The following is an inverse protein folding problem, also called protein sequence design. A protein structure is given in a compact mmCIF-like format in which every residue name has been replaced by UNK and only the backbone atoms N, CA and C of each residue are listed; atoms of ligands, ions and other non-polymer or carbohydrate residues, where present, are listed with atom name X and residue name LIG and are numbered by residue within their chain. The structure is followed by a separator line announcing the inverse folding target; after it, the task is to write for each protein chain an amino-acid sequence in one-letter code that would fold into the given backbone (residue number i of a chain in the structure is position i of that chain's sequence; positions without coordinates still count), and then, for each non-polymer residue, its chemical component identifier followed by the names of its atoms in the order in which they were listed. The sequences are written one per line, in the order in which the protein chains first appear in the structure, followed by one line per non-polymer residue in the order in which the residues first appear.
data_IF_578713483816
#
_entry.id   IF_578713483816
#
_cell.length_a   1.000
_cell.length_b   1.000
_cell.length_c   1.000
_cell.angle_alpha   90.00
_cell.angle_beta   90.00
_cell.angle_gamma   90.00
#
_symmetry.space_group_name_H-M   'P 1'
#
loop_
_entity.id
_entity.type
_entity.pdbx_description
1 polymer ?
#
# COMPACT_ATOMS: atom_id res chain seq x y z
N UNK A 1 -10.31 -7.85 -29.23
CA UNK A 1 -11.16 -9.05 -28.94
C UNK A 1 -12.65 -7.55 -28.54
N UNK A 2 -13.68 -7.97 -29.18
CA UNK A 2 -14.55 -7.20 -28.95
C UNK A 2 -15.33 -7.16 -27.56
N UNK A 3 -15.90 -6.07 -26.71
CA UNK A 3 -16.00 -5.81 -25.46
C UNK A 3 -17.97 -6.28 -25.50
N UNK A 4 -18.26 -7.41 -24.67
CA UNK A 4 -19.09 -7.95 -24.42
C UNK A 4 -20.00 -6.78 -22.77
N UNK A 5 -20.07 -5.81 -22.85
CA UNK A 5 -20.89 -5.10 -22.12
C UNK A 5 -22.18 -5.43 -22.41
N UNK A 6 -23.05 -6.37 -21.53
CA UNK A 6 -24.35 -6.81 -21.30
C UNK A 6 -24.57 -5.51 -20.29
N UNK A 7 -24.54 -4.64 -20.19
CA UNK A 7 -24.97 -3.44 -18.90
C UNK A 7 -26.21 -3.04 -19.82
N UNK A 8 -27.12 -2.42 -18.62
CA UNK A 8 -28.76 -1.74 -19.14
C UNK A 8 -28.63 -0.78 -19.48
N UNK A 9 -28.32 -0.92 -21.03
CA UNK A 9 -28.29 -0.11 -22.58
C UNK A 9 -29.53 -1.07 -23.64
N UNK A 10 -30.66 -0.51 -23.39
CA UNK A 10 -31.64 -1.05 -24.14
C UNK A 10 -32.23 0.47 -24.73
N UNK A 11 -31.95 0.43 -25.90
CA UNK A 11 -32.01 1.31 -26.81
C UNK A 11 -33.56 2.13 -26.86
N UNK A 12 -33.32 3.01 -26.39
CA UNK A 12 -35.07 3.66 -26.10
C UNK A 12 -35.29 4.28 -27.97
N UNK A 13 -36.20 3.44 -28.79
CA UNK A 13 -36.66 4.19 -29.58
C UNK A 13 -37.56 5.35 -29.48
N UNK A 14 -37.07 6.99 -30.21
CA UNK A 14 -38.10 7.43 -30.62
C UNK A 14 -39.84 7.76 -31.14
N UNK A 15 -40.30 7.76 -30.69
CA UNK A 15 -41.51 8.10 -31.46
C UNK A 15 -42.36 9.28 -30.95
N UNK A 16 -41.99 9.80 -31.91
CA UNK A 16 -42.60 11.46 -31.48
C UNK A 16 -44.29 11.37 -31.39
N UNK A 17 -44.77 11.67 -31.00
CA UNK A 17 -46.50 12.57 -30.91
C UNK A 17 -46.20 13.13 -30.20
N UNK A 18 -47.17 14.22 -30.42
CA UNK A 18 -47.69 16.02 -30.22
C UNK A 18 -47.56 16.35 -28.88
N UNK A 19 -47.60 17.48 -28.25
CA UNK A 19 -47.22 18.23 -27.61
C UNK A 19 -48.78 18.25 -26.45
N UNK A 20 -48.57 17.66 -25.56
CA UNK A 20 -50.03 18.24 -24.20
C UNK A 20 -49.48 18.24 -23.11
N UNK A 21 -49.75 19.86 -22.28
CA UNK A 21 -49.83 19.88 -21.00
C UNK A 21 -48.31 19.42 -20.31
N UNK A 22 -47.75 20.98 -19.61
CA UNK A 22 -46.91 20.26 -18.56
C UNK A 22 -47.40 20.23 -17.30
N UNK A 23 -47.51 19.02 -17.10
CA UNK A 23 -47.80 18.07 -15.88
C UNK A 23 -46.57 18.77 -14.82
N UNK A 24 -47.13 19.72 -13.79
CA UNK A 24 -46.62 20.16 -12.57
C UNK A 24 -46.03 19.09 -12.03
N UNK A 25 -44.95 18.75 -11.01
CA UNK A 25 -44.17 18.28 -10.73
C UNK A 25 -44.98 16.63 -10.02
N UNK A 26 -44.28 15.52 -10.47
CA UNK A 26 -45.17 14.29 -9.50
C UNK A 26 -44.42 13.89 -8.28
N UNK A 27 -45.33 14.00 -7.98
CA UNK A 27 -45.04 13.41 -6.26
C UNK A 27 -44.46 11.70 -6.45
N UNK A 28 -43.53 11.76 -5.97
CA UNK A 28 -43.46 9.94 -5.97
C UNK A 28 -43.93 9.46 -5.84
N UNK A 29 -44.61 8.48 -6.70
CA UNK A 29 -45.89 7.22 -6.71
C UNK A 29 -45.25 6.31 -5.54
N UNK A 30 -46.33 6.43 -4.51
CA UNK A 30 -46.31 5.43 -3.39
C UNK A 30 -47.13 4.79 -3.78
N UNK A 31 -46.16 3.16 -2.66
CA UNK A 31 -46.27 1.92 -2.90
C UNK A 31 -47.66 1.42 -2.48
N UNK A 32 -48.36 0.98 -3.50
CA UNK A 32 -49.87 0.46 -3.39
C UNK A 32 -49.94 -0.78 -2.67
N UNK A 33 -50.63 -0.76 -1.13
CA UNK A 33 -50.69 -2.29 -0.66
C UNK A 33 -50.90 -3.61 -1.85
N UNK A 34 -51.92 -3.16 -2.74
CA UNK A 34 -51.59 -4.27 -4.25
C UNK A 34 -50.49 -4.76 -4.73
N UNK A 35 -49.56 -4.00 -4.96
CA UNK A 35 -48.33 -4.28 -5.45
C UNK A 35 -46.90 -4.46 -4.28
N UNK A 36 -47.45 -4.35 -2.94
CA UNK A 36 -46.61 -5.00 -1.88
C UNK A 36 -47.07 -6.25 -1.79
N UNK A 37 -48.74 -6.89 -1.69
CA UNK A 37 -49.26 -8.14 -1.24
C UNK A 37 -48.50 -8.58 -2.57
N UNK A 38 -48.46 -8.93 -4.05
CA UNK A 38 -47.89 -9.16 -5.50
C UNK A 38 -46.75 -9.25 -4.92
N UNK A 39 -45.74 -8.52 -4.21
CA UNK A 39 -43.96 -8.32 -4.13
C UNK A 39 -44.15 -9.58 -3.14
N UNK A 40 -44.84 -10.07 -2.03
CA UNK A 40 -44.53 -10.32 -1.31
C UNK A 40 -44.80 -11.70 -1.44
N UNK A 41 -45.98 -12.30 -2.23
CA UNK A 41 -45.96 -13.52 -3.01
C UNK A 41 -45.32 -13.62 -4.24
N UNK A 42 -44.55 -13.30 -4.78
CA UNK A 42 -43.91 -13.32 -5.92
C UNK A 42 -42.51 -13.27 -5.50
N UNK A 43 -42.09 -12.23 -4.92
CA UNK A 43 -40.38 -12.11 -4.81
C UNK A 43 -39.58 -12.92 -4.25
N UNK A 44 -40.19 -13.64 -3.30
CA UNK A 44 -39.27 -14.57 -2.53
C UNK A 44 -38.77 -15.71 -2.54
N UNK A 45 -39.43 -16.41 -4.12
CA UNK A 45 -39.20 -17.19 -4.91
C UNK A 45 -38.10 -16.85 -5.49
N UNK A 46 -37.96 -15.81 -6.36
CA UNK A 46 -37.57 -15.30 -7.46
C UNK A 46 -36.09 -14.93 -6.82
N UNK A 47 -35.91 -14.36 -5.82
CA UNK A 47 -34.70 -14.26 -5.04
C UNK A 47 -33.76 -15.15 -4.65
N UNK A 48 -34.38 -15.90 -4.32
CA UNK A 48 -33.77 -17.42 -4.13
C UNK A 48 -33.29 -18.35 -5.23
N UNK A 49 -33.91 -18.04 -6.65
CA UNK A 49 -33.67 -18.50 -8.02
C UNK A 49 -32.69 -17.14 -8.32
N UNK A 50 -32.13 -16.59 -8.26
CA UNK A 50 -31.19 -15.20 -8.22
C UNK A 50 -30.19 -15.53 -7.10
N UNK A 51 -29.82 -16.47 -6.50
CA UNK A 51 -29.25 -17.25 -5.38
C UNK A 51 -28.73 -15.88 -4.95
N UNK A 52 -29.82 -14.78 -3.81
CA UNK A 52 -29.95 -14.05 -2.89
C UNK A 52 -29.98 -14.74 -1.62
N UNK A 53 -28.63 -14.27 -0.80
CA UNK A 53 -29.13 -15.42 0.45
C UNK A 53 -29.44 -14.97 1.78
N UNK A 54 -30.34 -13.65 1.89
CA UNK A 54 -31.13 -13.42 2.90
C UNK A 54 -32.03 -14.04 2.81
N UNK A 55 -32.96 -13.93 3.96
CA UNK A 55 -34.42 -13.80 3.69
C UNK A 55 -35.17 -12.22 3.11
N UNK A 56 -36.31 -12.00 2.26
CA UNK A 56 -37.16 -11.28 2.01
C UNK A 56 -37.95 -10.85 3.37
N UNK A 57 -37.72 -9.66 3.98
CA UNK A 57 -38.93 -9.14 4.96
C UNK A 57 -39.25 -8.43 4.25
N UNK A 58 -39.40 -7.43 3.23
CA UNK A 58 -40.30 -6.86 2.22
C UNK A 58 -40.22 -6.98 0.73
N UNK A 59 -41.19 -6.45 0.37
CA UNK A 59 -41.05 -6.71 -1.09
C UNK A 59 -42.63 -6.04 -1.73
N UNK A 60 -42.47 -5.57 -3.38
CA UNK A 60 -43.16 -5.08 -4.05
C UNK A 60 -43.09 -5.35 -5.27
N UNK A 61 -44.04 -5.23 -5.92
CA UNK A 61 -44.24 -5.43 -7.70
C UNK A 61 -43.98 -4.16 -8.60
N UNK A 62 -42.67 -3.98 -8.56
CA UNK A 62 -42.28 -2.52 -9.14
C UNK A 62 -43.65 -2.23 -10.58
N UNK A 63 -43.20 -3.34 -11.48
CA UNK A 63 -44.19 -3.86 -12.76
C UNK A 63 -43.53 -4.30 -13.65
N UNK A 64 -44.43 -4.27 -14.85
CA UNK A 64 -43.78 -5.11 -16.29
C UNK A 64 -43.67 -4.65 -17.48
N UNK A 65 -42.23 -4.83 -17.98
CA UNK A 65 -42.25 -4.60 -19.28
C UNK A 65 -42.35 -5.82 -20.47
N UNK A 66 -42.76 -5.24 -21.72
CA UNK A 66 -42.81 -6.60 -22.71
C UNK A 66 -42.09 -5.73 -24.11
N UNK A 67 -41.27 -7.08 -24.21
CA UNK A 67 -40.26 -6.82 -25.78
C UNK A 67 -41.17 -7.46 -26.45
N UNK A 68 -41.83 -6.28 -27.31
CA UNK A 68 -42.58 -7.21 -28.64
C UNK A 68 -41.58 -7.80 -29.71
N UNK A 69 -40.21 -7.32 -30.05
CA UNK A 69 -39.34 -7.47 -31.00
C UNK A 69 -38.77 -8.75 -29.91
N UNK A 70 -38.03 -9.10 -28.90
CA UNK A 70 -37.70 -10.19 -28.17
C UNK A 70 -39.33 -11.96 -28.28
N UNK A 71 -40.65 -10.77 -27.83
CA UNK A 71 -41.59 -11.74 -27.30
C UNK A 71 -41.35 -11.50 -25.88
N UNK A 72 -40.40 -11.15 -25.10
CA UNK A 72 -40.11 -11.02 -23.79
C UNK A 72 -41.25 -10.66 -22.52
N UNK A 73 -41.37 -11.31 -21.54
CA UNK A 73 -41.82 -10.44 -20.54
C UNK A 73 -40.68 -10.51 -19.37
N UNK A 74 -40.85 -9.25 -18.95
CA UNK A 74 -40.06 -8.68 -17.77
C UNK A 74 -40.60 -7.98 -16.83
N UNK A 75 -40.56 -9.01 -15.45
CA UNK A 75 -41.69 -8.30 -14.60
C UNK A 75 -40.28 -7.99 -13.28
N UNK A 76 -40.71 -6.83 -12.55
CA UNK A 76 -39.63 -5.99 -11.82
C UNK A 76 -40.23 -6.33 -10.39
N UNK A 77 -39.37 -6.37 -9.77
CA UNK A 77 -39.67 -6.54 -8.21
C UNK A 77 -38.62 -5.73 -7.26
N UNK A 78 -38.60 -5.13 -6.06
CA UNK A 78 -38.26 -4.42 -5.04
C UNK A 78 -38.24 -5.57 -3.75
N UNK A 79 -37.11 -5.96 -3.39
CA UNK A 79 -36.73 -6.63 -2.35
C UNK A 79 -36.37 -6.22 -1.11
N UNK A 80 -36.43 -5.93 -0.11
CA UNK A 80 -35.82 -5.43 1.27
C UNK A 80 -35.18 -6.69 2.13
N UNK A 81 -34.36 -6.53 2.58
CA UNK A 81 -33.43 -8.06 3.42
C UNK A 81 -33.23 -8.18 4.36
N UNK A 82 -33.44 -9.18 5.56
CA UNK A 82 -33.11 -8.81 7.22
C UNK A 82 -31.44 -8.59 7.16
N UNK A 83 -30.67 -8.77 6.27
CA UNK A 83 -29.28 -8.48 6.18
C UNK A 83 -28.95 -7.68 5.28
N UNK A 84 -27.57 -7.26 5.06
CA UNK A 84 -27.47 -6.53 3.71
C UNK A 84 -27.98 -6.16 3.03
N UNK A 85 -27.45 -5.46 1.81
CA UNK A 85 -28.08 -4.32 1.11
C UNK A 85 -29.75 -5.02 0.26
N UNK A 86 -30.88 -4.23 0.14
CA UNK A 86 -31.72 -4.50 -0.57
C UNK A 86 -31.50 -4.66 -2.36
N UNK A 87 -32.71 -5.46 -3.18
CA UNK A 87 -32.51 -5.43 -4.26
C UNK A 87 -33.36 -5.38 -5.35
N UNK A 88 -32.96 -4.63 -6.71
CA UNK A 88 -34.34 -4.93 -7.56
C UNK A 88 -34.45 -6.36 -8.42
N UNK A 89 -35.20 -7.20 -8.42
CA UNK A 89 -35.31 -8.94 -9.23
C UNK A 89 -35.66 -8.21 -10.84
N UNK A 90 -35.18 -8.45 -11.55
CA UNK A 90 -35.22 -8.88 -13.00
C UNK A 90 -35.77 -10.29 -13.14
N UNK A 91 -36.89 -10.81 -13.50
CA UNK A 91 -37.73 -11.67 -13.69
C UNK A 91 -38.25 -11.93 -15.10
N UNK A 92 -37.31 -12.36 -16.23
CA UNK A 92 -37.68 -12.67 -17.87
C UNK A 92 -38.55 -13.88 -17.72
N UNK A 93 -39.96 -13.35 -17.97
CA UNK A 93 -40.49 -15.03 -18.50
C UNK A 93 -39.76 -16.30 -19.03
N UNK A 94 -39.86 -17.30 -18.93
CA UNK A 94 -38.95 -18.06 -19.06
C UNK A 94 -37.66 -18.01 -19.36
N UNK A 95 -36.77 -17.14 -18.67
CA UNK A 95 -36.14 -16.89 -18.34
C UNK A 95 -34.84 -16.72 -17.17
N UNK A 96 -33.80 -16.86 -16.96
CA UNK A 96 -32.93 -16.43 -15.82
C UNK A 96 -33.52 -15.32 -14.86
N UNK A 97 -33.93 -15.58 -13.41
CA UNK A 97 -34.04 -14.08 -12.62
C UNK A 97 -32.53 -13.08 -12.46
N UNK A 98 -32.49 -12.24 -12.85
CA UNK A 98 -31.12 -11.35 -12.13
C UNK A 98 -31.60 -10.60 -11.21
N UNK A 99 -30.04 -9.60 -10.77
CA UNK A 99 -30.88 -8.93 -9.09
C UNK A 99 -29.43 -7.88 -9.54
N UNK A 100 -29.89 -6.80 -8.89
CA UNK A 100 -29.21 -5.64 -8.58
C UNK A 100 -29.65 -4.68 -7.95
N UNK A 101 -28.22 -4.35 -6.97
CA UNK A 101 -28.60 -4.27 -5.73
C UNK A 101 -29.34 -2.61 -5.84
N UNK A 102 -29.87 -2.53 -4.32
CA UNK A 102 -30.64 -0.86 -4.65
C UNK A 102 -29.67 0.39 -4.60
N UNK A 103 -28.09 -0.09 -4.55
CA UNK A 103 -26.96 0.91 -4.78
C UNK A 103 -27.18 1.14 -6.20
N UNK A 104 -27.04 -0.10 -6.90
CA UNK A 104 -27.09 0.16 -8.21
C UNK A 104 -28.30 0.54 -9.04
N UNK A 105 -29.56 0.39 -8.37
CA UNK A 105 -30.51 0.65 -9.25
C UNK A 105 -30.83 2.34 -8.33
N UNK A 106 -30.48 2.85 -7.38
CA UNK A 106 -30.52 3.96 -6.87
C UNK A 106 -29.68 4.96 -7.89
N UNK A 107 -28.34 4.42 -8.47
CA UNK A 107 -27.36 5.25 -8.90
C UNK A 107 -28.14 6.44 -10.70
N UNK A 108 -28.23 6.92 -10.94
CA UNK A 108 -28.37 8.11 -11.60
C UNK A 108 -28.22 7.50 -12.75
N UNK A 109 -29.24 7.65 -14.03
CA UNK A 109 -28.65 7.68 -15.52
C UNK A 109 -27.53 8.62 -15.43
N UNK A 110 -27.44 8.40 -16.95
CA UNK A 110 -26.55 9.68 -18.22
C UNK A 110 -26.85 10.73 -17.85
N UNK A 111 -28.25 11.07 -17.81
CA UNK A 111 -28.59 12.30 -17.94
C UNK A 111 -29.26 12.80 -16.17
N UNK A 112 -28.99 12.66 -15.59
CA UNK A 112 -28.54 12.66 -14.10
C UNK A 112 -29.38 12.40 -13.38
N UNK A 113 -30.96 11.96 -14.17
CA UNK A 113 -32.11 11.57 -13.54
C UNK A 113 -32.08 10.27 -12.74
N UNK A 114 -32.55 9.96 -11.89
CA UNK A 114 -33.10 8.55 -11.31
C UNK A 114 -33.61 7.54 -11.71
N UNK A 115 -32.94 6.11 -11.69
CA UNK A 115 -33.68 5.76 -12.29
C UNK A 115 -35.06 5.08 -12.23
N UNK A 116 -35.70 4.49 -12.66
CA UNK A 116 -36.90 4.25 -13.09
C UNK A 116 -37.22 2.85 -11.89
N UNK A 117 -35.78 2.00 -11.59
CA UNK A 117 -36.12 1.09 -10.90
C UNK A 117 -35.59 1.44 -9.38
N UNK A 118 -35.37 2.83 -9.31
CA UNK A 118 -34.69 3.17 -8.15
C UNK A 118 -36.09 2.56 -6.96
N UNK A 119 -35.06 1.95 -5.99
CA UNK A 119 -35.82 1.34 -4.96
C UNK A 119 -36.14 2.48 -3.97
N UNK A 120 -37.70 2.16 -3.29
CA UNK A 120 -38.43 2.53 -2.55
C UNK A 120 -39.15 1.56 -0.96
N UNK A 121 -38.59 1.14 -1.03
CA UNK A 121 -38.99 -0.14 -0.01
C UNK A 121 -38.50 0.99 1.61
N UNK A 122 -39.08 1.16 2.56
CA UNK A 122 -38.46 1.55 3.61
C UNK A 122 -37.36 1.22 4.12
N UNK A 123 -36.59 -0.11 4.01
CA UNK A 123 -35.70 -0.56 4.63
C UNK A 123 -34.66 -0.50 3.09
N UNK A 124 -34.98 -0.11 2.66
CA UNK A 124 -33.75 0.70 1.39
C UNK A 124 -33.74 1.78 1.19
N UNK A 125 -34.05 2.57 1.88
CA UNK A 125 -34.23 3.83 1.82
C UNK A 125 -32.70 4.00 2.10
N UNK A 126 -32.07 3.56 2.34
CA UNK A 126 -30.20 4.06 3.17
C UNK A 126 -29.64 2.79 2.49
N UNK A 127 -29.39 2.46 1.64
CA UNK A 127 -28.49 1.33 1.45
C UNK A 127 -27.03 1.62 1.48
N UNK A 128 -26.52 2.44 1.95
CA UNK A 128 -25.44 2.90 2.22
C UNK A 128 -24.84 2.13 3.42
N UNK A 129 -26.32 2.04 4.49
CA UNK A 129 -25.83 1.69 5.58
C UNK A 129 -25.69 0.13 5.78
N UNK A 130 -26.14 -0.50 4.95
CA UNK A 130 -26.09 -1.88 4.84
C UNK A 130 -24.67 -2.46 4.53
N UNK A 131 -23.74 -1.54 4.04
CA UNK A 131 -22.89 -1.94 3.67
C UNK A 131 -21.24 -2.38 4.73
N UNK A 132 -21.85 -2.10 6.29
CA UNK A 132 -20.66 -2.81 6.79
C UNK A 132 -20.25 -3.70 6.75
N UNK A 133 -21.12 -5.18 6.98
CA UNK A 133 -20.79 -5.97 6.47
C UNK A 133 -19.50 -6.14 5.55
N UNK A 134 -19.75 -5.59 4.08
CA UNK A 134 -19.12 -5.81 3.22
C UNK A 134 -17.90 -4.89 3.16
N UNK A 135 -17.97 -4.11 3.87
CA UNK A 135 -16.68 -3.26 4.16
C UNK A 135 -15.74 -3.98 5.20
N UNK A 136 -16.45 -4.67 5.98
CA UNK A 136 -15.52 -5.68 7.18
C UNK A 136 -15.04 -6.39 6.75
N UNK A 137 -15.63 -7.48 5.48
CA UNK A 137 -15.13 -8.28 4.56
C UNK A 137 -13.84 -7.96 4.12
N UNK A 138 -14.18 -6.77 3.15
CA UNK A 138 -12.81 -6.16 2.48
C UNK A 138 -11.74 -5.64 3.53
N UNK A 139 -11.80 -5.58 5.06
CA UNK A 139 -10.90 -5.04 5.89
C UNK A 139 -10.27 -3.47 5.68
N UNK A 140 -11.72 -2.45 5.60
CA UNK A 140 -11.81 -1.31 4.81
C UNK A 140 -12.75 -0.86 5.88
N UNK A 141 -11.70 0.11 6.82
CA UNK A 141 -12.33 0.78 8.32
C UNK A 141 -13.19 1.97 7.77
N UNK A 142 -14.23 1.93 6.98
CA UNK A 142 -15.10 3.25 6.77
C UNK A 142 -16.45 3.16 6.82
N UNK A 143 -17.06 4.54 7.41
CA UNK A 143 -18.15 4.69 7.59
C UNK A 143 -18.71 5.34 5.88
N UNK A 144 -19.51 4.38 5.43
CA UNK A 144 -19.82 5.21 4.39
C UNK A 144 -20.86 6.51 4.08
N UNK A 145 -19.94 8.01 3.33
CA UNK A 145 -20.77 9.03 3.52
C UNK A 145 -21.79 8.75 2.12
N UNK A 146 -21.43 8.29 1.01
CA UNK A 146 -22.08 8.52 -0.07
C UNK A 146 -21.08 6.66 -0.85
N UNK A 147 -22.21 6.24 -1.90
CA UNK A 147 -21.67 5.09 -2.37
C UNK A 147 -22.94 5.04 -3.97
N UNK A 148 -22.21 4.41 -4.67
CA UNK A 148 -22.98 4.02 -6.15
C UNK A 148 -22.76 2.98 -6.82
N UNK A 149 -23.13 2.24 -7.58
CA UNK A 149 -22.99 1.16 -8.60
C UNK A 149 -21.91 1.67 -9.45
N UNK A 150 -21.08 1.01 -9.80
CA UNK A 150 -20.27 0.75 -10.94
C UNK A 150 -20.82 0.04 -12.00
N UNK A 151 -21.24 -1.29 -11.84
CA UNK A 151 -21.83 -2.39 -12.57
C UNK A 151 -21.74 -3.61 -11.73
N UNK A 152 -22.11 -4.63 -12.85
CA UNK A 152 -21.84 -6.17 -12.46
C UNK A 152 -21.17 -6.94 -13.41
N UNK A 153 -20.67 -7.96 -13.40
CA UNK A 153 -20.68 -9.02 -14.42
C UNK A 153 -21.21 -10.60 -13.94
N UNK A 154 -20.93 -11.28 -14.50
CA UNK A 154 -21.60 -12.57 -14.18
C UNK A 154 -21.29 -13.23 -12.75
N UNK A 155 -20.51 -12.70 -12.32
CA UNK A 155 -19.74 -13.07 -10.67
C UNK A 155 -19.34 -12.23 -9.70
N UNK A 156 -19.81 -11.16 -10.29
CA UNK A 156 -19.16 -9.72 -9.39
C UNK A 156 -19.90 -8.66 -9.49
N UNK A 157 -19.98 -8.17 -8.42
CA UNK A 157 -21.05 -6.13 -8.39
C UNK A 157 -19.31 -5.76 -7.97
N UNK A 158 -19.59 -4.42 -8.66
CA UNK A 158 -18.80 -3.60 -8.26
C UNK A 158 -19.50 -2.20 -7.67
N UNK A 159 -19.01 -1.21 -6.93
CA UNK A 159 -19.41 -0.51 -6.02
C UNK A 159 -18.35 0.54 -5.91
N UNK A 160 -18.55 1.82 -5.63
CA UNK A 160 -17.73 2.91 -5.34
C UNK A 160 -18.19 3.52 -4.27
N UNK A 161 -17.06 3.16 -3.27
CA UNK A 161 -17.33 3.87 -1.98
C UNK A 161 -16.49 4.78 -1.42
N UNK A 162 -17.22 6.55 -0.73
CA UNK A 162 -16.68 7.19 -0.29
C UNK A 162 -16.60 7.69 1.32
N UNK A 163 -15.64 7.52 1.70
CA UNK A 163 -15.60 7.15 3.51
C UNK A 163 -15.95 8.49 3.91
N UNK A 164 -16.42 8.57 5.02
CA UNK A 164 -16.55 9.70 5.93
C UNK A 164 -15.59 10.30 6.84
N UNK A 165 -15.04 11.39 6.52
CA UNK A 165 -14.30 12.16 7.28
C UNK A 165 -12.18 11.73 6.67
N UNK A 166 -12.11 10.71 5.39
CA UNK A 166 -11.21 10.42 4.79
C UNK A 166 -11.20 11.05 3.33
N UNK A 167 -10.17 11.59 2.98
CA UNK A 167 -9.97 11.56 1.63
C UNK A 167 -10.34 10.55 0.52
N UNK A 168 -9.79 9.30 1.19
CA UNK A 168 -10.07 8.30 0.45
C UNK A 168 -11.70 7.71 0.28
N UNK A 169 -11.22 7.00 -0.96
CA UNK A 169 -12.43 6.02 -1.67
C UNK A 169 -11.96 4.82 -2.13
N UNK A 170 -12.98 3.85 -2.30
CA UNK A 170 -12.85 2.42 -2.58
C UNK A 170 -13.93 1.76 -3.81
N UNK A 171 -12.88 1.28 -4.61
CA UNK A 171 -14.06 -0.14 -5.41
C UNK A 171 -14.05 -0.58 -4.72
N UNK A 172 -15.02 -1.45 -4.29
CA UNK A 172 -15.51 -2.83 -4.10
C UNK A 172 -15.82 -3.81 -5.37
N UNK A 173 -15.16 -4.85 -5.21
CA UNK A 173 -15.29 -5.99 -5.78
C UNK A 173 -15.93 -7.54 -4.95
N UNK A 174 -17.17 -7.23 -5.36
CA UNK A 174 -17.93 -8.37 -4.11
C UNK A 174 -18.41 -9.98 -5.39
N UNK A 175 -19.15 -10.68 -4.75
CA UNK A 175 -19.63 -11.20 -5.51
C UNK A 175 -21.06 -10.97 -6.38
N UNK A 176 -21.78 -11.67 -7.43
CA UNK A 176 -22.71 -11.42 -7.95
C UNK A 176 -23.91 -12.65 -7.61
N UNK A 177 -24.88 -12.41 -6.84
CA UNK A 177 -25.37 -11.25 -6.50
C UNK A 177 -24.05 -10.76 -5.04
N UNK A 178 -24.18 -9.98 -4.10
CA UNK A 178 -23.22 -9.17 -3.01
C UNK A 178 -23.64 -10.18 -2.18
N UNK A 179 -22.42 -10.42 -1.37
CA UNK A 179 -22.76 -11.62 -0.20
C UNK A 179 -21.44 -11.10 0.76
N UNK A 180 -21.81 -10.24 2.10
CA UNK A 180 -20.91 -10.17 2.89
C UNK A 180 -20.01 -11.40 2.90
N UNK A 181 -20.80 -12.42 3.42
CA UNK A 181 -19.72 -13.73 3.53
C UNK A 181 -19.32 -14.59 2.16
N UNK A 182 -18.53 -13.82 1.36
CA UNK A 182 -17.91 -14.67 0.55
C UNK A 182 -16.69 -13.43 0.30
N UNK A 183 -15.40 -13.67 0.05
CA UNK A 183 -14.31 -12.46 -0.32
C UNK A 183 -15.09 -11.18 -0.72
N UNK A 184 -14.39 -10.05 -0.31
CA UNK A 184 -14.33 -9.03 -1.32
C UNK A 184 -12.77 -8.17 -1.15
N UNK A 185 -13.02 -7.51 -2.35
CA UNK A 185 -12.14 -7.03 -2.47
C UNK A 185 -12.03 -5.34 -2.72
N UNK A 186 -11.03 -4.33 -1.91
CA UNK A 186 -11.01 -3.14 -1.63
C UNK A 186 -10.05 -2.88 -2.65
N UNK A 187 -10.09 -1.39 -3.93
CA UNK A 187 -9.12 -1.35 -4.48
C UNK A 187 -9.54 0.47 -4.80
N UNK A 188 -8.10 1.24 -4.02
CA UNK A 188 -7.91 2.59 -3.44
C UNK A 188 -8.77 2.91 -5.11
N UNK A 189 -9.27 4.21 -5.33
CA UNK A 189 -10.40 4.77 -6.50
C UNK A 189 -8.68 5.31 -7.04
N UNK A 190 -7.69 5.53 -6.53
CA UNK A 190 -6.65 6.71 -7.70
C UNK A 190 -5.89 5.18 -8.41
N UNK A 191 -6.11 3.79 -7.98
CA UNK A 191 -5.81 2.76 -9.41
C UNK A 191 -6.53 2.79 -10.56
N UNK A 192 -7.67 3.43 -10.85
CA UNK A 192 -8.41 4.26 -11.58
C UNK A 192 -8.70 5.47 -12.49
N UNK A 193 -7.41 6.15 -11.96
CA UNK A 193 -7.42 7.65 -12.38
C UNK A 193 -6.43 7.51 -13.16
N UNK A 194 -5.84 6.62 -14.11
CA UNK A 194 -5.02 6.55 -15.32
C UNK A 194 -5.79 6.19 -16.72
N UNK A 195 -7.27 6.10 -16.66
CA UNK A 195 -7.79 6.05 -17.74
C UNK A 195 -7.84 4.27 -18.53
N UNK A 196 -6.79 3.93 -18.01
CA UNK A 196 -6.26 2.34 -18.53
C UNK A 196 -7.85 1.13 -18.40
N UNK A 197 -8.03 1.49 -17.77
CA UNK A 197 -9.80 0.70 -16.64
C UNK A 197 -11.09 1.06 -17.30
N UNK A 198 -12.07 0.50 -17.69
CA UNK A 198 -13.16 0.68 -17.59
C UNK A 198 -13.73 1.00 -16.00
N UNK A 199 -13.50 1.16 -15.30
CA UNK A 199 -14.52 1.27 -14.04
C UNK A 199 -13.47 2.94 -13.94
N UNK A 200 -14.24 3.48 -13.44
CA UNK A 200 -13.93 4.80 -12.79
C UNK A 200 -14.77 5.75 -11.77
N UNK A 201 -13.80 6.08 -10.79
CA UNK A 201 -14.18 6.80 -9.59
C UNK A 201 -14.98 8.23 -9.82
N UNK A 202 -15.84 8.35 -9.37
CA UNK A 202 -16.84 9.59 -9.27
C UNK A 202 -17.50 10.24 -8.55
N UNK A 203 -17.20 9.76 -7.29
CA UNK A 203 -17.74 9.85 -5.56
C UNK A 203 -17.05 11.44 -5.47
N UNK A 204 -15.48 11.45 -5.72
CA UNK A 204 -14.82 12.60 -5.59
C UNK A 204 -14.13 12.93 -6.68
N UNK A 205 -13.42 14.29 -7.00
CA UNK A 205 -12.29 14.66 -7.49
C UNK A 205 -10.99 13.68 -7.06
N UNK A 206 -9.99 14.04 -8.60
CA UNK A 206 -8.74 13.15 -8.10
C UNK A 206 -8.11 13.75 -7.02
N UNK A 207 -8.17 15.56 -6.94
CA UNK A 207 -7.54 16.34 -6.39
C UNK A 207 -8.21 15.93 -4.78
N UNK A 208 -8.87 15.39 -5.09
CA UNK A 208 -10.02 15.88 -3.15
C UNK A 208 -9.45 14.63 -2.93
N UNK A 209 -9.75 13.44 -3.64
CA UNK A 209 -8.36 11.79 -3.36
C UNK A 209 -7.41 12.22 -3.28
N UNK A 210 -6.41 13.44 -3.58
CA UNK A 210 -4.91 13.64 -3.17
C UNK A 210 -5.26 14.10 -1.66
N UNK A 211 -5.98 14.97 -1.43
CA UNK A 211 -5.88 15.44 0.20
C UNK A 211 -5.58 14.42 0.88
N UNK A 212 -5.55 12.79 0.70
CA UNK A 212 -4.83 11.86 1.75
C UNK A 212 -3.92 12.02 2.23
N UNK A 213 -2.33 12.54 1.37
CA UNK A 213 -1.21 12.84 1.43
C UNK A 213 -1.19 13.83 1.95
N UNK A 214 -1.92 14.57 2.65
CA UNK A 214 -1.67 15.92 3.20
C UNK A 214 -1.87 15.38 4.57
N UNK A 215 -3.47 14.99 4.89
CA UNK A 215 -3.42 13.93 6.39
C UNK A 215 -2.37 12.68 6.63
N UNK A 216 -2.08 11.93 5.71
CA UNK A 216 -0.73 11.26 6.21
C UNK A 216 0.44 11.81 6.74
N UNK A 217 0.99 12.84 5.84
CA UNK A 217 2.16 13.86 6.18
C UNK A 217 2.12 14.32 7.18
N UNK A 218 0.95 15.36 7.73
CA UNK A 218 0.61 15.41 9.22
C UNK A 218 0.67 14.45 9.96
N UNK A 219 0.42 12.80 9.85
CA UNK A 219 0.30 12.08 10.87
C UNK A 219 1.66 11.71 11.02
N UNK A 220 2.50 11.68 9.75
CA UNK A 220 4.08 10.96 10.49
C UNK A 220 5.21 12.03 10.80
N UNK A 221 4.38 13.05 10.74
CA UNK A 221 5.45 14.32 11.68
C UNK A 221 6.80 14.47 11.38
N UNK A 222 7.19 14.62 10.06
CA UNK A 222 8.13 14.27 9.58
C UNK A 222 8.95 15.76 8.82
N UNK A 223 8.03 16.83 9.49
CA UNK A 223 8.36 18.02 8.82
C UNK A 223 8.00 18.62 7.17
N UNK A 224 7.29 17.91 6.53
CA UNK A 224 6.96 17.80 5.58
C UNK A 224 5.87 18.47 5.69
N UNK A 225 6.57 19.87 4.92
CA UNK A 225 5.23 20.88 4.33
C UNK A 225 4.84 20.37 2.61
N UNK A 226 3.91 19.75 2.83
CA UNK A 226 3.29 19.28 1.26
C UNK A 226 3.16 20.23 0.28
N UNK A 227 4.41 20.34 -1.16
CA UNK A 227 3.70 20.94 -2.59
C UNK A 227 3.38 20.55 -3.25
N UNK A 228 3.31 19.21 -3.69
CA UNK A 228 3.20 18.50 -4.74
C UNK A 228 3.15 17.10 -4.08
N UNK A 229 2.17 16.64 -4.70
CA UNK A 229 1.64 14.89 -3.58
C UNK A 229 1.19 14.00 -5.65
N UNK A 230 1.47 13.30 -5.09
CA UNK A 230 0.82 11.74 -5.96
C UNK A 230 0.71 10.24 -5.84
N UNK A 231 -0.08 9.47 -6.38
CA UNK A 231 -0.07 8.39 -6.00
C UNK A 231 0.97 7.40 -6.95
N UNK A 232 1.73 6.20 -6.10
CA UNK A 232 2.29 5.85 -6.82
C UNK A 232 1.81 4.28 -7.09
N UNK A 233 0.78 3.78 -6.86
CA UNK A 233 -0.03 2.54 -6.91
C UNK A 233 -0.23 1.69 -5.89
N UNK A 234 -0.75 0.34 -5.35
CA UNK A 234 -1.06 -0.10 -4.83
C UNK A 234 0.12 -1.51 -4.60
N UNK A 235 -0.09 -1.90 -3.96
CA UNK A 235 0.92 -3.11 -3.00
C UNK A 235 -0.27 -4.31 -3.39
N UNK A 236 0.30 -5.77 -3.88
CA UNK A 236 -0.75 -6.78 -3.81
C UNK A 236 -1.56 -7.16 -2.29
N UNK A 237 -1.11 -6.72 -1.34
CA UNK A 237 -1.37 -6.68 -0.34
C UNK A 237 -2.47 -5.78 0.18
N UNK A 238 -2.69 -5.00 -0.69
CA UNK A 238 -3.88 -3.60 -0.85
C UNK A 238 -3.59 -2.57 -0.08
N UNK A 239 -2.21 -2.55 0.02
CA UNK A 239 -1.51 -0.74 0.67
C UNK A 239 -1.20 -0.39 -0.25
N UNK A 240 -2.10 0.99 -0.14
CA UNK A 240 -1.57 2.78 -1.13
C UNK A 240 -0.44 2.95 -0.74
N UNK A 241 0.36 3.63 -1.83
CA UNK A 241 1.50 4.07 -1.71
C UNK A 241 1.28 5.69 -2.27
N UNK A 242 1.38 6.74 -1.75
CA UNK A 242 1.46 7.86 -2.04
C UNK A 242 3.17 8.51 -1.65
N UNK A 243 3.65 9.64 -2.92
CA UNK A 243 4.79 10.48 -2.25
C UNK A 243 3.98 11.88 -2.43
N UNK A 244 4.77 12.56 -1.24
CA UNK A 244 4.73 13.33 -1.22
C UNK A 244 6.48 14.41 -1.41
N UNK A 245 6.14 15.39 -2.09
CA UNK A 245 7.20 16.68 -2.29
C UNK A 245 7.13 17.63 -1.20
N UNK A 246 7.75 18.34 -0.84
CA UNK A 246 7.91 18.84 0.39
C UNK A 246 8.32 20.21 0.10
N UNK A 247 8.25 21.48 0.88
CA UNK A 247 8.43 22.87 0.52
C UNK A 247 10.35 22.59 0.57
N UNK A 248 10.76 22.30 1.50
CA UNK A 248 11.81 21.89 1.54
C UNK A 248 13.12 21.37 0.81
N UNK A 249 12.37 21.18 -0.73
CA UNK A 249 13.05 20.34 -1.16
C UNK A 249 12.73 18.72 -1.26
N UNK A 250 12.68 18.64 0.23
CA UNK A 250 12.86 16.78 0.34
C UNK A 250 11.45 15.88 -0.04
N UNK A 251 11.73 14.87 0.23
CA UNK A 251 9.94 14.08 -0.55
C UNK A 251 9.93 12.92 0.65
N UNK A 252 9.06 12.21 0.60
CA UNK A 252 9.02 10.89 1.25
C UNK A 252 7.44 10.11 0.63
N UNK A 253 7.65 9.07 1.04
CA UNK A 253 6.64 8.03 0.36
C UNK A 253 5.82 7.49 1.35
N UNK A 254 4.79 7.09 1.89
CA UNK A 254 3.87 7.42 2.69
C UNK A 254 3.45 6.16 2.04
N UNK A 255 3.37 4.47 2.90
CA UNK A 255 2.66 3.31 2.76
C UNK A 255 1.04 3.41 3.49
N UNK A 256 0.23 3.71 3.11
CA UNK A 256 -1.25 3.85 3.54
C UNK A 256 -1.39 2.54 4.05
N UNK A 257 -2.22 1.67 4.73
CA UNK A 257 -3.24 0.31 4.97
C UNK A 257 -4.19 1.08 5.79
N UNK A 258 -5.36 0.70 5.27
CA UNK A 258 -7.30 1.32 5.06
C UNK A 258 -7.10 2.81 5.60
N UNK A 259 -6.29 3.50 4.85
CA UNK A 259 -6.14 4.88 4.89
C UNK A 259 -5.62 5.53 6.14
N UNK A 260 -4.73 4.78 6.64
CA UNK A 260 -4.15 4.93 8.33
C UNK A 260 -2.56 4.91 7.72
N UNK A 261 -1.64 6.06 8.12
CA UNK A 261 -0.12 5.67 7.69
C UNK A 261 -0.15 4.44 8.18
N UNK A 262 1.61 3.61 7.73
CA UNK A 262 1.52 2.37 8.24
C UNK A 262 2.95 2.39 8.08
N UNK A 263 3.37 3.31 6.90
CA UNK A 263 4.88 3.49 7.12
C UNK A 263 5.31 4.98 6.38
N UNK A 264 6.70 5.43 7.21
CA UNK A 264 7.33 6.94 6.02
C UNK A 264 8.45 6.20 5.69
N UNK A 265 8.78 6.17 4.20
CA UNK A 265 10.06 6.45 3.47
C UNK A 265 10.70 7.61 3.10
N UNK A 266 12.37 8.11 3.83
CA UNK A 266 12.74 9.26 2.71
C UNK A 266 12.76 8.35 1.41
N UNK A 267 12.62 9.72 1.09
CA UNK A 267 12.64 9.80 -1.27
C UNK A 267 14.27 9.01 -1.64
N UNK A 268 14.88 9.87 -0.78
CA UNK A 268 16.81 9.32 -0.54
C UNK A 268 16.59 7.79 -0.34
N UNK A 269 15.74 7.42 0.32
CA UNK A 269 16.02 5.82 0.76
C UNK A 269 15.18 5.09 0.20
N UNK A 270 14.30 5.37 -0.55
CA UNK A 270 13.07 4.69 -0.89
C UNK A 270 13.20 4.16 -2.62
N UNK A 271 14.46 3.99 -3.03
CA UNK A 271 14.39 3.48 -4.19
C UNK A 271 13.84 2.11 -4.60
N UNK A 272 14.13 1.01 -3.68
CA UNK A 272 13.18 -0.31 -3.34
C UNK A 272 11.73 -0.51 -3.26
N UNK A 273 11.60 0.56 -2.76
CA UNK A 273 10.47 0.53 -2.63
C UNK A 273 9.26 1.04 -3.87
N UNK A 274 8.11 0.53 -4.40
CA UNK A 274 7.19 0.93 -5.21
C UNK A 274 7.87 1.82 -6.73
N UNK A 275 9.20 1.66 -6.65
CA UNK A 275 9.98 1.97 -7.88
C UNK A 275 10.03 3.08 -7.82
N UNK A 276 10.20 3.80 -6.38
CA UNK A 276 10.68 5.04 -5.76
C UNK A 276 10.54 6.37 -5.86
N UNK A 277 10.68 7.87 -5.48
CA UNK A 277 10.39 8.63 -5.43
C UNK A 277 10.42 9.34 -6.75
N UNK A 278 9.48 10.08 -7.45
CA UNK A 278 9.11 10.09 -8.82
C UNK A 278 8.64 12.20 -9.25
N UNK A 279 8.26 12.62 -8.11
CA UNK A 279 8.00 13.93 -7.73
C UNK A 279 9.66 14.31 -7.15
N UNK A 280 9.62 14.13 -6.22
CA UNK A 280 11.07 14.41 -6.40
C UNK A 280 12.48 14.14 -6.72
N UNK A 281 13.35 15.14 -6.74
CA UNK A 281 14.43 15.14 -8.03
C UNK A 281 15.79 14.22 -6.58
N UNK A 282 15.16 12.91 -6.67
CA UNK A 282 16.28 12.07 -5.86
C UNK A 282 17.51 12.21 -5.69
N UNK A 283 18.44 12.32 -7.00
CA UNK A 283 19.51 12.57 -7.19
C UNK A 283 20.37 14.03 -6.53
N UNK A 284 19.62 14.80 -6.32
CA UNK A 284 20.12 16.28 -5.60
C UNK A 284 19.58 15.84 -4.03
N UNK A 285 18.89 15.03 -3.76
CA UNK A 285 18.04 14.91 -2.28
C UNK A 285 19.56 14.08 -1.89
N UNK A 286 19.68 13.09 -2.81
CA UNK A 286 20.90 11.85 -2.24
C UNK A 286 21.98 13.02 -2.17
N UNK A 287 22.78 13.93 -3.34
CA UNK A 287 23.80 14.76 -3.49
C UNK A 287 24.11 15.22 -1.94
N UNK A 288 22.53 16.04 -1.13
CA UNK A 288 22.58 16.54 0.29
C UNK A 288 22.94 15.77 1.13
N UNK A 289 22.50 14.71 1.36
CA UNK A 289 22.55 13.47 1.85
C UNK A 289 24.08 13.16 2.00
N UNK A 290 25.02 12.48 0.94
CA UNK A 290 25.75 12.36 0.70
C UNK A 290 26.91 13.53 1.27
N UNK A 291 26.86 14.64 1.04
CA UNK A 291 26.87 15.90 1.82
C UNK A 291 26.91 15.96 3.19
N UNK A 292 25.80 15.42 3.73
CA UNK A 292 25.62 15.11 5.29
C UNK A 292 26.75 14.16 6.09
N UNK A 293 26.10 13.39 5.39
CA UNK A 293 26.64 12.18 5.92
C UNK A 293 28.56 11.78 6.25
N UNK A 294 29.13 12.95 5.09
CA UNK A 294 29.94 13.32 4.78
C UNK A 294 31.05 14.13 6.74
N UNK A 295 29.80 15.23 6.48
CA UNK A 295 30.47 16.28 7.43
C UNK A 295 30.40 15.34 9.05
N UNK A 296 28.99 14.63 9.12
CA UNK A 296 28.63 13.40 10.14
C UNK A 296 30.05 11.97 10.47
N UNK A 297 30.34 11.96 9.46
CA UNK A 297 31.82 10.94 9.35
C UNK A 297 33.13 11.69 9.63
N UNK A 298 33.47 12.58 9.19
CA UNK A 298 34.34 13.60 9.53
C UNK A 298 34.52 14.02 11.04
N UNK A 299 33.27 14.64 11.10
CA UNK A 299 32.91 14.74 13.32
C UNK A 299 33.19 13.82 13.60
N UNK A 300 33.36 12.30 13.30
CA UNK A 300 33.40 10.94 14.24
C UNK A 300 34.92 10.49 13.95
N UNK A 301 35.33 11.93 13.38
CA UNK A 301 36.95 11.16 12.98
C UNK A 301 37.14 10.43 11.67
N UNK A 302 36.44 9.93 11.58
CA UNK A 302 36.25 9.09 9.89
C UNK A 302 36.15 10.55 8.55
N UNK A 303 37.68 10.12 7.97
CA UNK A 303 37.95 11.24 6.55
C UNK A 303 36.98 10.49 5.30
N UNK A 304 35.90 10.06 5.32
CA UNK A 304 35.68 9.51 4.20
C UNK A 304 34.35 10.66 3.55
N UNK A 305 34.42 11.01 1.97
CA UNK A 305 33.69 11.86 1.34
C UNK A 305 32.92 10.71 0.42
N UNK A 306 31.59 11.25 1.29
CA UNK A 306 30.32 9.87 1.00
C UNK A 306 30.21 10.28 -0.26
N UNK A 307 30.17 8.67 -1.49
CA UNK A 307 29.45 8.89 -2.82
C UNK A 307 28.40 8.53 -3.11
N UNK A 308 28.21 7.06 -1.95
CA UNK A 308 27.10 6.27 -1.56
C UNK A 308 26.46 6.28 -0.66
N UNK A 309 25.25 5.91 -0.21
CA UNK A 309 25.21 5.08 1.29
C UNK A 309 23.83 4.30 1.08
N UNK A 310 23.16 3.29 2.14
CA UNK A 310 22.67 2.35 2.11
C UNK A 310 21.90 2.54 3.59
N UNK A 311 20.73 2.77 4.00
CA UNK A 311 20.56 2.86 5.78
C UNK A 311 20.36 0.90 5.99
N UNK A 312 20.78 0.80 7.25
CA UNK A 312 20.61 -0.15 7.97
C UNK A 312 19.20 -0.07 8.63
N UNK A 313 17.81 -1.71 9.27
CA UNK A 313 17.57 -1.29 9.86
C UNK A 313 17.93 -0.72 11.48
N UNK A 314 17.60 0.31 11.88
CA UNK A 314 17.60 0.64 13.11
C UNK A 314 16.94 1.17 14.43
N UNK A 315 16.91 1.22 15.07
CA UNK A 315 16.15 1.78 16.64
C UNK A 315 15.71 3.30 16.27
N UNK A 316 14.28 3.55 16.76
CA UNK A 316 14.22 5.06 16.46
C UNK A 316 14.84 6.09 16.92
N UNK A 317 15.16 7.22 16.07
CA UNK A 317 15.95 8.55 16.51
C UNK A 317 17.70 8.00 16.28
N UNK A 318 17.73 6.84 15.79
CA UNK A 318 19.26 6.60 15.39
C UNK A 318 19.06 6.40 13.32
N UNK A 319 20.29 7.06 13.28
CA UNK A 319 20.38 6.79 11.67
C UNK A 319 21.58 5.92 11.12
N UNK A 320 21.29 4.61 11.01
CA UNK A 320 22.41 3.74 10.59
C UNK A 320 22.63 3.34 9.51
N UNK A 321 23.95 4.07 8.60
CA UNK A 321 24.14 4.10 6.91
C UNK A 321 25.60 2.88 7.16
N UNK A 322 25.47 2.17 5.90
CA UNK A 322 26.48 1.97 5.03
C UNK A 322 27.19 3.51 4.10
N UNK A 323 28.21 3.70 3.90
CA UNK A 323 28.71 4.79 3.64
C UNK A 323 30.04 4.25 2.66
N UNK A 324 30.05 4.30 1.25
CA UNK A 324 30.83 4.83 0.42
C UNK A 324 31.90 5.32 0.07
N UNK A 325 32.54 5.29 0.47
CA UNK A 325 33.59 6.79 0.31
C UNK A 325 34.55 6.48 -1.26
N UNK A 326 34.55 7.99 -1.64
CA UNK A 326 35.20 8.30 -2.71
C UNK A 326 36.92 8.33 -2.53
N UNK A 327 37.25 8.55 -1.38
CA UNK A 327 38.43 8.94 -0.94
C UNK A 327 39.45 7.68 -0.68
N UNK A 328 38.77 7.09 -0.10
CA UNK A 328 39.32 5.80 0.87
C UNK A 328 38.39 4.57 -0.37
N UNK A 329 39.18 3.08 0.31
CA UNK A 329 39.01 2.36 -0.47
C UNK A 329 37.89 1.29 0.88
N UNK A 330 38.12 2.00 2.11
CA UNK A 330 37.72 0.58 3.09
C UNK A 330 36.30 0.97 3.61
N UNK A 331 35.34 1.94 3.30
CA UNK A 331 34.43 2.38 3.43
C UNK A 331 33.86 2.75 4.83
N UNK A 332 32.49 2.45 5.34
CA UNK A 332 32.36 2.24 6.89
C UNK A 332 30.74 2.49 7.15
N UNK A 333 30.42 1.76 8.13
CA UNK A 333 29.40 1.57 8.46
C UNK A 333 29.17 3.01 9.41
N UNK A 334 28.27 4.36 9.34
CA UNK A 334 28.10 5.28 10.27
C UNK A 334 26.80 5.10 10.86
N UNK A 335 26.89 5.30 12.58
CA UNK A 335 25.98 5.68 13.74
C UNK A 335 25.56 6.56 14.07
N UNK A 336 24.89 7.76 13.44
CA UNK A 336 24.49 8.74 13.83
C UNK A 336 22.99 8.81 14.70
N UNK A 337 22.86 9.93 15.27
CA UNK A 337 22.00 10.39 16.38
C UNK A 337 21.46 11.21 16.96
N UNK A 338 20.76 12.45 17.26
CA UNK A 338 20.81 13.46 17.60
C UNK A 338 21.67 14.36 17.69
N UNK A 339 21.25 15.94 17.97
CA UNK A 339 22.43 16.57 18.09
C UNK A 339 23.90 16.43 19.09
N UNK A 340 23.00 15.52 19.59
CA UNK A 340 24.02 15.34 21.71
C UNK A 340 24.36 14.05 21.69
N UNK A 341 24.13 13.38 20.75
CA UNK A 341 24.97 12.07 20.40
C UNK A 341 25.91 12.07 19.67
N UNK A 342 27.17 12.19 19.89
CA UNK A 342 28.35 11.32 19.43
C UNK A 342 28.24 10.60 18.46
N UNK A 343 29.03 10.85 16.98
CA UNK A 343 28.69 9.91 16.03
C UNK A 343 29.88 8.78 15.95
N UNK A 344 29.44 7.88 15.83
CA UNK A 344 30.76 6.21 15.67
C UNK A 344 30.69 5.83 14.00
N UNK A 345 31.72 6.16 13.71
CA UNK A 345 31.62 4.93 12.38
C UNK A 345 32.58 3.74 12.21
N UNK A 346 32.18 3.00 12.00
CA UNK A 346 32.92 2.09 12.01
C UNK A 346 33.63 1.59 10.62
N UNK A 347 34.94 1.10 10.40
CA UNK A 347 35.30 1.26 8.90
C UNK A 347 34.78 -0.62 8.95
N UNK A 348 35.41 -0.98 7.36
CA UNK A 348 33.80 -2.09 7.14
C UNK A 348 35.02 -3.40 7.68
N UNK A 349 36.10 -3.36 8.16
CA UNK A 349 36.63 -4.31 8.40
C UNK A 349 36.47 -4.99 9.77
N UNK A 350 36.36 -3.70 10.31
CA UNK A 350 35.91 -3.93 11.67
C UNK A 350 34.19 -4.01 12.21
N UNK A 351 33.55 -3.22 11.07
CA UNK A 351 32.14 -3.05 11.28
C UNK A 351 31.29 -4.29 11.37
N UNK A 352 31.96 -5.50 11.20
CA UNK A 352 31.09 -7.22 12.22
C UNK A 352 31.31 -6.78 13.52
N UNK A 353 32.40 -6.23 14.21
CA UNK A 353 32.38 -6.42 15.73
C UNK A 353 31.20 -5.88 16.22
N UNK A 354 30.67 -4.50 15.73
CA UNK A 354 29.35 -4.10 16.27
C UNK A 354 28.16 -4.52 15.47
N UNK A 355 28.52 -6.12 14.88
CA UNK A 355 27.29 -6.95 14.68
C UNK A 355 26.83 -6.28 12.54
N UNK A 356 27.53 -5.33 11.98
CA UNK A 356 27.30 -4.85 10.81
C UNK A 356 28.26 -5.49 9.71
N UNK A 357 27.39 -5.54 8.86
CA UNK A 357 28.04 -6.45 7.30
C UNK A 357 28.34 -5.09 6.43
N UNK A 358 29.27 -4.47 5.94
CA UNK A 358 29.31 -3.94 4.45
C UNK A 358 29.07 -4.70 3.22
N UNK A 359 28.14 -4.75 2.12
CA UNK A 359 27.98 -4.18 0.71
C UNK A 359 28.36 -3.94 -0.50
N UNK A 360 28.79 -2.77 -0.06
CA UNK A 360 29.58 -1.78 -0.94
C UNK A 360 30.85 -1.49 -0.84
N UNK A 361 31.49 -1.83 0.16
CA UNK A 361 33.11 -2.27 0.60
C UNK A 361 33.49 -3.65 -0.04
N UNK A 362 34.58 -3.61 -1.02
CA UNK A 362 34.90 -5.31 -1.15
C UNK A 362 36.00 -5.76 -0.21
N UNK A 363 36.07 -6.69 0.82
CA UNK A 363 37.06 -6.64 1.58
C UNK A 363 38.05 -7.02 0.60
N UNK A 364 39.24 -6.63 1.27
CA UNK A 364 40.73 -7.11 0.58
C UNK A 364 41.40 -6.13 1.59
N UNK A 365 43.28 -6.58 1.11
CA UNK A 365 44.16 -5.93 1.39
C UNK A 365 44.07 -4.29 1.73
N UNK A 366 43.76 -4.05 0.56
CA UNK A 366 43.43 -2.24 0.91
C UNK A 366 42.31 -1.86 1.40
N UNK A 367 41.32 -2.56 2.35
CA UNK A 367 40.60 -2.53 3.17
C UNK A 367 40.77 -2.90 4.65
N UNK A 368 41.88 -3.51 4.83
CA UNK A 368 42.10 -4.62 6.64
C UNK A 368 43.21 -3.39 6.59
N UNK A 369 43.39 -1.79 6.10
CA UNK A 369 44.55 -1.38 6.69
C UNK A 369 44.45 -0.86 8.46
N UNK A 370 43.15 -0.30 8.66
CA UNK A 370 42.63 -0.63 10.49
C UNK A 370 43.34 -1.78 10.94
N UNK A 371 42.94 -3.21 10.66
CA UNK A 371 43.17 -4.20 11.03
C UNK A 371 44.21 -4.20 11.32
N UNK A 372 45.31 -3.80 10.42
CA UNK A 372 47.06 -4.14 9.87
C UNK A 372 47.37 -3.49 11.23
N UNK A 373 47.03 -1.82 11.04
CA UNK A 373 47.26 -1.27 12.13
C UNK A 373 47.46 -1.30 13.34
N UNK A 374 46.37 -1.99 13.94
CA UNK A 374 46.59 -2.44 15.23
C UNK A 374 46.82 -4.25 15.78
N UNK A 375 47.42 -4.62 15.06
CA UNK A 375 48.39 -5.58 15.13
C UNK A 375 49.47 -5.55 14.90
N UNK A 376 49.90 -4.03 14.25
CA UNK A 376 51.02 -3.52 14.20
C UNK A 376 51.43 -2.64 15.76
N UNK A 377 50.48 -2.18 15.86
CA UNK A 377 50.34 -1.93 17.48
C UNK A 377 50.91 -2.61 18.46
N UNK A 378 50.25 -3.87 18.36
CA UNK A 378 50.53 -5.63 19.34
C UNK A 378 51.61 -5.99 18.82
N UNK A 379 52.55 -5.52 18.50
CA UNK A 379 54.13 -6.15 18.13
C UNK A 379 53.69 -7.09 17.22
N UNK A 380 52.80 -7.32 16.24
CA UNK A 380 52.71 -8.18 15.09
C UNK A 380 53.08 -7.35 13.91
N UNK A 381 54.64 -6.69 14.01
CA UNK A 381 54.70 -5.42 12.46
C UNK A 381 54.71 -6.52 11.17
N UNK A 382 54.87 -7.71 11.14
CA UNK A 382 55.24 -8.67 10.08
C UNK A 382 53.87 -8.59 9.21
N UNK A 383 52.87 -8.68 9.56
CA UNK A 383 51.15 -8.96 9.27
C UNK A 383 50.54 -8.06 8.51
N UNK A 384 50.64 -8.01 7.52
CA UNK A 384 49.61 -7.04 6.72
C UNK A 384 48.63 -8.16 6.58
N UNK A 385 47.13 -7.31 7.13
CA UNK A 385 45.71 -8.39 6.76
C UNK A 385 45.15 -8.51 5.76
N UNK A 386 45.18 -9.47 5.02
CA UNK A 386 44.64 -10.04 3.86
C UNK A 386 43.50 -10.71 3.74
N UNK A 387 42.80 -11.00 4.98
CA UNK A 387 41.60 -11.66 5.14
C UNK A 387 41.22 -11.48 6.93
N UNK A 388 40.08 -11.54 6.99
CA UNK A 388 39.70 -11.48 8.33
C UNK A 388 38.15 -11.99 8.75
N UNK A 389 37.78 -12.61 9.57
CA UNK A 389 36.31 -12.71 10.33
C UNK A 389 36.71 -12.61 11.69
N UNK A 390 35.30 -12.51 11.99
CA UNK A 390 34.72 -12.35 13.27
C UNK A 390 34.40 -14.44 13.82
N UNK A 391 34.78 -15.09 14.60
CA UNK A 391 35.18 -16.06 15.20
C UNK A 391 33.85 -16.20 16.48
N UNK A 392 34.17 -15.29 17.28
CA UNK A 392 32.93 -15.21 18.70
C UNK A 392 32.85 -13.65 19.27
N UNK A 393 32.00 -13.99 19.97
CA UNK A 393 31.72 -12.49 20.68
C UNK A 393 30.95 -12.95 22.23
N UNK A 394 31.85 -12.57 23.09
CA UNK A 394 31.34 -12.83 25.03
C UNK A 394 30.35 -11.83 25.40
N UNK A 395 29.87 -12.62 26.52
CA UNK A 395 28.44 -11.59 27.11
C UNK A 395 29.42 -10.30 27.34
N UNK A 396 30.63 -10.00 27.48
CA UNK A 396 30.86 -9.08 28.16
C UNK A 396 31.04 -8.00 26.86
N UNK A 397 30.85 -8.17 25.54
CA UNK A 397 31.16 -7.60 24.33
C UNK A 397 32.35 -7.90 23.70
N UNK A 398 33.17 -8.18 24.42
CA UNK A 398 34.77 -9.08 23.69
C UNK A 398 34.13 -9.06 22.54
N UNK A 399 35.19 -9.10 21.37
CA UNK A 399 34.99 -9.89 20.10
C UNK A 399 36.22 -10.59 19.51
N UNK A 400 36.15 -11.15 19.20
CA UNK A 400 37.40 -12.34 18.73
C UNK A 400 37.35 -12.23 17.19
N UNK A 401 38.41 -11.61 16.09
CA UNK A 401 38.62 -12.04 15.11
C UNK A 401 39.76 -12.36 14.53
N UNK A 402 39.23 -13.94 13.96
CA UNK A 402 40.82 -14.14 13.33
C UNK A 402 40.41 -13.21 12.06
N UNK A 403 42.41 -13.28 11.54
CA UNK A 403 43.05 -12.78 10.57
C UNK A 403 44.00 -13.66 9.91
N UNK A 404 44.09 -13.26 8.69
CA UNK A 404 44.88 -14.45 7.82
C UNK A 404 46.11 -13.10 7.10
N UNK A 405 47.51 -13.26 7.58
CA UNK A 405 48.78 -12.62 6.93
C UNK A 405 49.07 -12.31 5.34
N UNK A 406 48.75 -11.15 4.85
CA UNK A 406 49.51 -11.59 3.15
C UNK A 406 50.63 -12.09 3.19
N UNK A 407 51.73 -12.55 3.35
CA UNK A 407 52.98 -13.02 3.43
C UNK A 407 52.71 -14.47 3.45
N UNK A 408 51.76 -15.33 3.75
CA UNK A 408 51.04 -16.53 3.86
C UNK A 408 51.07 -17.42 5.33
N UNK A 409 51.74 -16.50 6.02
CA UNK A 409 52.59 -17.00 7.18
C UNK A 409 50.82 -17.00 7.91
N UNK A 410 51.02 -17.74 9.01
CA UNK A 410 50.18 -18.43 9.88
C UNK A 410 49.87 -16.76 10.64
N UNK A 411 48.66 -16.10 10.25
CA UNK A 411 47.52 -15.31 11.38
C UNK A 411 47.40 -15.52 12.46
N UNK A 412 46.37 -14.52 13.47
CA UNK A 412 46.17 -13.76 14.83
C UNK A 412 44.63 -14.03 14.58
N UNK A 413 44.65 -14.32 16.09
CA UNK A 413 43.29 -14.52 16.78
C UNK A 413 43.39 -13.17 17.34
N UNK A 414 42.63 -12.00 17.21
CA UNK A 414 42.78 -10.31 17.66
C UNK A 414 41.32 -10.55 18.67
N UNK A 415 41.88 -9.92 19.81
CA UNK A 415 40.59 -9.56 20.83
C UNK A 415 40.49 -8.36 20.85
N UNK A 416 38.98 -8.39 20.77
CA UNK A 416 38.42 -6.20 20.65
C UNK A 416 37.66 -6.18 21.47
N UNK A 417 37.89 -5.03 22.24
CA UNK A 417 36.75 -4.64 23.02
C UNK A 417 35.34 -3.88 22.36
N UNK A 418 34.58 -3.69 23.04
CA UNK A 418 33.17 -3.14 22.23
C UNK A 418 33.57 -1.63 21.49
N UNK A 419 34.62 -0.96 22.01
CA UNK A 419 35.03 0.60 21.84
C UNK A 419 35.93 0.17 20.47
N UNK A 420 36.14 -0.94 19.90
CA UNK A 420 37.36 -1.38 18.89
C UNK A 420 38.49 -1.08 19.43
N UNK A 421 39.20 -1.08 20.57
CA UNK A 421 40.37 -1.36 21.42
C UNK A 421 40.82 -2.85 21.49
N UNK A 422 41.99 -2.83 20.35
CA UNK A 422 42.51 -4.12 20.46
C UNK A 422 43.29 -4.30 22.12
N UNK A 423 42.86 -5.65 22.73
CA UNK A 423 43.40 -6.28 23.82
C UNK A 423 44.38 -7.05 23.55
N UNK A 424 43.98 -8.17 23.17
CA UNK A 424 45.13 -8.92 23.18
C UNK A 424 45.08 -10.05 21.15
N UNK A 425 46.83 -10.63 21.38
CA UNK A 425 46.22 -11.13 19.97
C UNK A 425 46.95 -12.54 20.92
N UNK A 426 46.32 -13.59 19.57
CA UNK A 426 47.10 -14.96 19.73
C UNK A 426 47.41 -15.35 18.69
N UNK A 427 48.01 -16.16 17.98
CA UNK A 427 48.88 -16.59 17.23
C UNK A 427 47.62 -17.83 16.67
N UNK A 428 47.67 -18.04 15.37
CA UNK A 428 46.52 -19.27 14.98
C UNK A 428 47.36 -20.12 14.95
N UNK A 429 48.51 -20.56 15.09
CA UNK A 429 49.65 -21.87 15.60
C UNK A 429 49.17 -22.37 16.74
N UNK A 430 48.44 -21.53 17.83
CA UNK A 430 48.31 -21.76 19.40
C UNK A 430 46.56 -21.92 19.35
N UNK A 431 45.86 -21.77 18.54
CA UNK A 431 44.76 -21.98 19.00
C UNK A 431 44.09 -22.88 17.94
N UNK A 432 43.23 -23.77 17.82
CA UNK A 432 42.51 -24.45 16.80
C UNK A 432 41.18 -23.98 16.25
N UNK A 433 40.76 -22.39 16.33
CA UNK A 433 39.47 -22.07 15.99
C UNK A 433 40.02 -21.22 14.62
N UNK A 434 40.96 -21.10 14.14
CA UNK A 434 41.19 -20.56 12.93
C UNK A 434 40.99 -21.75 11.94
N UNK A 435 40.63 -20.92 10.99
CA UNK A 435 39.73 -21.35 9.60
C UNK A 435 40.35 -20.24 8.16
N UNK A 436 40.44 -19.82 8.89
CA UNK A 436 41.07 -19.11 7.34
C UNK A 436 42.28 -19.24 6.49
N UNK A 437 42.29 -19.27 5.07
CA UNK A 437 43.42 -19.97 4.18
C UNK A 437 44.35 -19.09 4.08
N UNK A 438 45.55 -20.44 5.09
CA UNK A 438 46.58 -19.94 5.11
C UNK A 438 46.77 -19.96 6.48
N UNK A 439 45.63 -20.15 7.60
CA UNK A 439 46.05 -20.75 9.31
C UNK A 439 45.76 -21.52 9.45
N UNK A 440 45.02 -22.79 8.43
CA UNK A 440 44.71 -24.19 8.69
C UNK A 440 46.04 -24.72 8.38
#
# INVERSE_FOLDING_TARGET
MRPFITGLAATLALLALAPAAVSQGNKAAEISEKARTQGMAEAPALAKAAGIACNVTDAFFIGKTEDKKAKTKTSYFEIDCDQGVGFVLSAVEGGATTSFTCIEANTPGPDGKPSNLACKLPGNADPKADLAGVLAAAKVQCTPEAVRGIGQSASATYLEVACQGSAQGYVLKTSAPIDAAKPVEASDCMLYDGGSSNISCSLRTKEERLAVVDAVAAQANNGCTVKDKKYLGMSQTGSSFFEAACADGKGYLYRVDAGKLAQTYECAKAQGVMGGCTLTDTKEAVTEQNGLYTRLAKSAGFNCDVSKYAPFPGPAGKDIVEMACSNRPDGGVGVFGGPNDKPIVYDCARAPIAGYRCSFTKLDVNSYGSVTADLKKMGKADCAVSNARVIGKTAKGTTYMEVACADGLKGYVMEYSADLTPLATTGCAFTKDCKLPGNV
#
